data_IF_741034442076
#
_entry.id   IF_741034442076
#
_cell.length_a   1.000
_cell.length_b   1.000
_cell.length_c   1.000
_cell.angle_alpha   90.00
_cell.angle_beta   90.00
_cell.angle_gamma   90.00
#
_symmetry.space_group_name_H-M   'P 1'
#
loop_
_entity.id
_entity.type
_entity.pdbx_description
1 polymer ?
#
# COMPACT_ATOMS: atom_id res chain seq x y z
N UNK A 1 31.82 19.56 6.44
CA UNK A 1 30.87 20.87 7.01
C UNK A 1 29.58 20.49 7.02
N UNK A 2 29.11 20.04 8.46
CA UNK A 2 27.11 19.49 7.92
C UNK A 2 26.32 21.06 7.87
N UNK A 3 25.46 20.52 7.03
CA UNK A 3 24.20 21.48 6.50
C UNK A 3 23.98 21.69 7.88
N UNK A 4 22.79 22.99 8.55
CA UNK A 4 22.23 23.05 8.96
C UNK A 4 21.34 22.21 8.44
N UNK A 5 19.65 22.08 9.48
CA UNK A 5 18.38 21.56 8.60
C UNK A 5 18.01 22.88 7.84
N UNK A 6 17.96 24.05 8.46
CA UNK A 6 17.05 25.10 7.32
C UNK A 6 17.99 25.23 6.11
N UNK A 7 19.69 24.93 6.27
CA UNK A 7 19.88 25.03 4.84
C UNK A 7 19.68 24.16 3.91
N UNK A 8 19.20 23.22 4.41
CA UNK A 8 19.12 21.60 3.50
C UNK A 8 17.67 21.90 2.64
N UNK A 9 16.72 22.73 3.98
CA UNK A 9 15.50 22.99 3.26
C UNK A 9 15.62 24.03 2.17
N UNK A 10 15.84 24.53 2.69
CA UNK A 10 16.30 25.97 1.77
C UNK A 10 16.89 25.33 0.19
N UNK A 11 17.92 24.42 0.22
CA UNK A 11 18.21 24.17 -0.81
C UNK A 11 16.95 23.01 -1.75
N UNK A 12 16.53 22.14 -1.15
CA UNK A 12 15.38 21.39 -1.36
C UNK A 12 14.07 22.09 -1.79
N UNK A 13 13.81 23.50 -1.30
CA UNK A 13 12.91 24.16 -1.92
C UNK A 13 13.16 25.20 -3.23
N UNK A 14 14.72 25.10 -3.33
CA UNK A 14 15.12 26.12 -4.47
C UNK A 14 15.24 24.93 -5.39
N UNK A 15 15.35 23.48 -4.93
CA UNK A 15 15.63 22.31 -6.26
C UNK A 15 14.22 22.28 -6.42
N UNK A 16 13.05 21.98 -5.72
CA UNK A 16 11.86 21.78 -6.09
C UNK A 16 11.57 23.41 -6.62
N UNK A 17 11.52 24.75 -6.58
CA UNK A 17 11.21 25.61 -7.16
C UNK A 17 11.98 25.83 -8.77
N UNK A 18 12.81 25.00 -9.10
CA UNK A 18 13.65 24.80 -10.74
C UNK A 18 12.66 23.95 -11.01
N UNK A 19 12.06 23.33 -10.49
CA UNK A 19 11.45 21.84 -11.18
C UNK A 19 9.74 22.36 -11.88
N UNK A 20 9.43 23.17 -11.49
CA UNK A 20 8.32 24.20 -11.94
C UNK A 20 7.46 25.05 -11.55
N UNK A 21 7.05 26.17 -12.28
CA UNK A 21 6.13 27.05 -11.62
C UNK A 21 4.57 26.28 -11.50
N UNK A 22 3.94 26.53 -10.75
CA UNK A 22 2.38 25.84 -9.92
C UNK A 22 1.44 26.59 -11.53
N UNK A 23 0.76 25.27 -11.88
CA UNK A 23 -0.21 26.23 -12.42
C UNK A 23 -1.09 26.96 -11.97
N UNK A 24 -1.39 28.21 -12.81
CA UNK A 24 -2.53 28.51 -12.02
C UNK A 24 -3.58 28.38 -11.28
N UNK A 25 -4.11 27.16 -11.38
CA UNK A 25 -5.26 26.11 -10.78
C UNK A 25 -5.16 25.17 -9.49
N UNK A 26 -3.71 25.21 -8.93
CA UNK A 26 -3.25 24.45 -7.69
C UNK A 26 -2.94 23.33 -8.13
N UNK A 27 -2.51 22.78 -9.35
CA UNK A 27 -2.28 21.31 -9.64
C UNK A 27 -0.74 21.57 -10.08
N UNK A 28 -0.25 20.47 -9.46
CA UNK A 28 0.96 20.29 -9.91
C UNK A 28 1.23 19.35 -11.23
N UNK A 29 1.85 19.86 -11.93
CA UNK A 29 2.00 18.74 -13.50
C UNK A 29 3.16 17.63 -12.69
N UNK A 30 3.00 16.42 -13.20
CA UNK A 30 3.63 15.32 -12.97
C UNK A 30 4.93 15.49 -13.42
N UNK A 31 5.76 15.40 -13.03
CA UNK A 31 7.40 15.19 -12.93
C UNK A 31 7.70 14.55 -14.18
N UNK A 32 8.19 14.65 -15.21
CA UNK A 32 8.51 13.85 -16.51
C UNK A 32 9.49 12.85 -16.58
N UNK A 33 8.59 11.40 -16.81
CA UNK A 33 9.71 10.11 -16.41
C UNK A 33 10.84 10.37 -16.84
N UNK A 34 11.77 11.30 -16.86
CA UNK A 34 13.52 11.41 -16.67
C UNK A 34 13.62 11.32 -15.56
N UNK A 35 12.45 11.90 -13.77
CA UNK A 35 13.20 11.30 -12.65
C UNK A 35 13.59 10.19 -12.53
N UNK A 36 13.77 9.53 -12.99
CA UNK A 36 14.18 7.89 -12.29
C UNK A 36 14.99 7.86 -11.34
N UNK A 37 15.86 8.86 -10.50
CA UNK A 37 17.29 8.80 -10.20
C UNK A 37 17.12 10.21 -9.09
N UNK A 38 16.39 9.88 -7.64
CA UNK A 38 16.30 10.68 -7.00
C UNK A 38 17.68 10.48 -6.33
N UNK A 39 19.31 11.40 -6.46
CA UNK A 39 20.29 10.90 -5.88
C UNK A 39 19.95 9.68 -4.65
N UNK A 40 20.78 8.93 -4.57
CA UNK A 40 20.49 7.49 -3.28
C UNK A 40 20.85 8.77 -1.89
N UNK A 41 21.72 9.70 -2.41
CA UNK A 41 22.31 10.72 -0.80
C UNK A 41 21.01 11.37 -0.64
N UNK A 42 20.16 11.78 -1.31
CA UNK A 42 19.07 12.78 -0.70
C UNK A 42 17.93 11.92 0.24
N UNK A 43 17.56 10.72 -0.24
CA UNK A 43 17.04 9.80 0.62
C UNK A 43 17.29 9.38 1.56
N UNK A 44 18.80 9.35 1.81
CA UNK A 44 19.89 8.69 2.75
C UNK A 44 19.41 9.81 3.56
N UNK A 45 19.75 10.74 3.55
CA UNK A 45 19.62 12.40 3.76
C UNK A 45 18.23 12.38 4.95
N UNK A 46 17.37 12.40 4.10
CA UNK A 46 15.76 12.70 4.38
C UNK A 46 15.54 11.56 5.92
N UNK A 47 15.90 10.32 5.68
CA UNK A 47 15.64 9.61 6.66
C UNK A 47 17.01 9.21 7.72
N UNK A 48 17.81 10.23 7.66
CA UNK A 48 18.66 10.40 8.64
C UNK A 48 18.37 11.58 9.54
N UNK A 49 17.46 12.70 8.89
CA UNK A 49 16.91 13.91 9.58
C UNK A 49 15.72 13.47 10.30
N UNK A 50 14.42 12.08 9.84
CA UNK A 50 13.72 12.29 10.77
C UNK A 50 13.45 10.42 10.70
N UNK A 51 13.86 10.01 11.33
CA UNK A 51 13.50 8.58 12.05
C UNK A 51 11.90 8.78 11.98
N UNK A 52 11.37 7.42 11.42
CA UNK A 52 9.97 7.57 11.44
C UNK A 52 9.36 7.25 13.25
N UNK A 53 9.20 8.40 13.31
CA UNK A 53 8.71 7.90 15.11
C UNK A 53 7.41 7.16 15.00
N UNK A 54 7.23 5.91 14.81
CA UNK A 54 6.24 4.76 14.65
C UNK A 54 5.29 4.53 15.55
N UNK A 55 6.36 5.20 16.86
CA UNK A 55 6.09 4.63 18.60
C UNK A 55 5.16 5.89 18.87
N UNK A 56 5.00 6.80 18.07
CA UNK A 56 4.27 7.91 18.54
C UNK A 56 3.02 8.10 17.77
N UNK A 57 2.06 6.94 17.13
CA UNK A 57 0.73 6.84 16.75
C UNK A 57 0.13 6.89 17.39
N UNK A 58 -1.54 7.54 17.30
CA UNK A 58 -2.40 7.63 18.68
C UNK A 58 -3.56 6.59 17.39
N UNK A 59 -4.11 5.85 18.44
CA UNK A 59 -4.80 4.80 18.33
C UNK A 59 -6.48 5.78 18.00
N UNK A 60 -7.26 5.67 17.12
CA UNK A 60 -8.36 6.36 17.10
C UNK A 60 -9.63 5.58 17.37
N UNK A 61 -10.70 5.66 17.01
CA UNK A 61 -12.27 4.93 17.37
C UNK A 61 -11.85 4.03 15.99
N UNK A 62 -12.43 2.88 16.32
CA UNK A 62 -12.14 1.57 15.31
C UNK A 62 -13.64 1.23 14.71
N UNK A 63 -13.43 1.39 13.59
CA UNK A 63 -15.02 0.89 12.73
C UNK A 63 -15.19 -0.34 12.69
N UNK A 64 -16.43 -0.88 12.96
CA UNK A 64 -16.58 -2.17 13.27
C UNK A 64 -17.62 -2.64 12.15
N UNK A 65 -17.65 -3.88 11.21
CA UNK A 65 -18.43 -4.24 10.46
C UNK A 65 -19.08 -5.49 10.57
N UNK A 66 -19.98 -5.85 11.04
CA UNK A 66 -20.36 -7.83 11.12
C UNK A 66 -21.61 -8.04 10.06
N UNK A 67 -21.07 -9.04 9.60
CA UNK A 67 -22.08 -9.98 8.55
C UNK A 67 -22.59 -8.86 7.85
N UNK A 68 -21.91 -8.66 6.59
CA UNK A 68 -21.80 -8.14 5.81
C UNK A 68 -21.22 -8.90 4.25
N UNK A 69 -21.93 -8.82 3.34
CA UNK A 69 -21.84 -9.29 2.17
C UNK A 69 -20.16 -9.35 1.88
N UNK A 70 -19.71 -7.83 1.65
CA UNK A 70 -18.21 -7.51 1.60
C UNK A 70 -17.25 -7.93 3.16
N UNK A 71 -17.96 -7.85 3.95
CA UNK A 71 -17.11 -8.47 5.24
C UNK A 71 -16.16 -9.94 5.02
N UNK A 72 -17.25 -10.86 4.36
CA UNK A 72 -16.70 -12.02 4.20
C UNK A 72 -15.41 -12.27 3.55
N UNK A 73 -14.24 -13.28 3.79
CA UNK A 73 -13.09 -13.56 3.33
C UNK A 73 -12.27 -11.78 2.92
N UNK A 74 -12.34 -10.47 3.59
CA UNK A 74 -12.11 -8.79 3.11
C UNK A 74 -10.55 -9.57 3.11
N UNK A 75 -9.64 -8.97 1.90
CA UNK A 75 -8.49 -8.99 1.75
C UNK A 75 -7.92 -7.63 1.56
N UNK A 76 -8.19 -6.56 1.87
CA UNK A 76 -7.56 -5.24 1.69
C UNK A 76 -8.25 -4.01 1.84
N UNK A 77 -7.81 -2.83 2.09
CA UNK A 77 -8.49 -1.36 2.18
C UNK A 77 -7.78 -0.51 1.49
N UNK A 78 -8.32 0.47 0.99
CA UNK A 78 -7.49 1.96 0.16
C UNK A 78 -8.50 3.25 0.39
N UNK A 79 -7.56 3.98 0.12
CA UNK A 79 -8.92 5.22 0.45
C UNK A 79 -8.54 6.67 -0.98
N UNK A 80 -8.80 6.93 -1.78
CA UNK A 80 -8.55 8.62 -2.18
C UNK A 80 -8.57 9.63 -1.11
N UNK A 81 -8.86 9.52 -0.20
CA UNK A 81 -8.97 10.84 0.31
C UNK A 81 -11.15 11.07 0.57
N UNK A 82 -11.46 10.50 -0.45
CA UNK A 82 -13.37 10.38 -1.04
C UNK A 82 -13.74 9.52 -0.69
N UNK A 83 -13.28 8.40 -0.82
CA UNK A 83 -14.03 7.21 -1.12
C UNK A 83 -12.89 6.11 -0.06
N UNK A 84 -13.84 4.90 0.52
CA UNK A 84 -13.07 3.65 0.43
C UNK A 84 -13.30 2.78 -0.48
N UNK A 85 -12.29 1.60 -0.77
CA UNK A 85 -11.94 0.75 -1.73
C UNK A 85 -11.71 -0.39 -0.86
N UNK A 86 -12.52 -1.17 -0.97
CA UNK A 86 -12.24 -2.25 -0.09
C UNK A 86 -12.85 -3.64 -1.25
N UNK A 87 -11.31 -4.95 -0.46
CA UNK A 87 -11.79 -6.02 -1.51
C UNK A 87 -12.25 -7.17 -0.83
N UNK A 88 -13.30 -8.51 -1.25
CA UNK A 88 -13.44 -9.39 -0.51
C UNK A 88 -13.41 -9.90 -1.47
N UNK A 89 -12.78 -11.44 -0.92
CA UNK A 89 -11.81 -12.37 -1.90
C UNK A 89 -13.30 -13.69 -1.39
N UNK A 90 -14.56 -13.30 -1.01
CA UNK A 90 -15.63 -14.63 -0.95
C UNK A 90 -15.73 -14.80 -2.09
N UNK A 91 -16.15 -16.34 -2.43
CA UNK A 91 -16.28 -16.67 -3.63
C UNK A 91 -17.78 -16.99 -4.19
N UNK A 92 -18.39 -16.55 -3.12
CA UNK A 92 -19.71 -15.84 -3.56
C UNK A 92 -20.24 -14.47 -3.69
N UNK A 93 -19.26 -13.41 -3.38
CA UNK A 93 -19.13 -12.06 -3.46
C UNK A 93 -18.30 -11.22 -3.99
N UNK A 94 -17.38 -12.12 -4.15
CA UNK A 94 -15.89 -12.00 -4.99
C UNK A 94 -16.18 -10.46 -5.52
N UNK A 95 -15.35 -9.68 -4.95
CA UNK A 95 -15.81 -7.77 -5.81
C UNK A 95 -14.56 -6.78 -4.90
N UNK A 96 -14.72 -5.86 -5.81
CA UNK A 96 -14.18 -4.63 -5.15
C UNK A 96 -15.34 -3.56 -5.02
N UNK A 97 -15.35 -3.35 -3.38
CA UNK A 97 -16.45 -2.19 -3.17
C UNK A 97 -15.79 -1.24 -3.13
N UNK A 98 -16.86 -0.05 -3.38
CA UNK A 98 -16.74 1.21 -2.74
C UNK A 98 -17.56 1.97 -2.36
N UNK A 99 -17.07 2.60 -1.15
CA UNK A 99 -17.90 3.20 0.08
C UNK A 99 -17.52 5.10 0.07
N UNK A 100 -18.65 5.75 0.84
CA UNK A 100 -18.41 6.69 1.51
C UNK A 100 -17.48 6.86 2.09
N UNK A 101 -16.63 7.78 2.67
CA UNK A 101 -16.19 7.95 4.03
C UNK A 101 -16.92 7.64 5.45
N UNK A 102 -17.83 7.80 5.29
CA UNK A 102 -18.92 7.18 6.32
C UNK A 102 -19.57 5.86 5.98
N UNK A 103 -19.14 4.95 4.89
CA UNK A 103 -18.83 3.92 4.89
C UNK A 103 -20.60 3.47 4.52
N UNK A 104 -21.59 4.36 3.54
CA UNK A 104 -22.54 4.10 3.01
C UNK A 104 -22.06 3.55 1.61
N UNK A 105 -22.41 2.34 1.01
CA UNK A 105 -22.20 1.55 -0.09
C UNK A 105 -22.70 2.60 -1.06
N UNK A 106 -21.46 2.56 -2.24
CA UNK A 106 -21.65 3.44 -3.25
C UNK A 106 -21.90 2.45 -4.73
N UNK A 107 -20.96 1.76 -4.73
CA UNK A 107 -21.01 0.80 -6.00
C UNK A 107 -19.77 -0.72 -5.69
N UNK A 108 -19.82 -1.10 -6.33
CA UNK A 108 -18.90 -2.53 -6.60
C UNK A 108 -18.97 -3.42 -7.47
N UNK A 109 -17.54 -3.95 -8.13
CA UNK A 109 -16.99 -4.65 -9.82
C UNK A 109 -17.13 -5.99 -8.93
N UNK A 110 -17.82 -6.56 -9.62
CA UNK A 110 -17.50 -7.92 -9.47
C UNK A 110 -16.49 -8.97 -9.83
N UNK A 111 -16.19 -9.59 -9.24
CA UNK A 111 -14.60 -10.61 -10.27
C UNK A 111 -15.17 -11.37 -10.84
N UNK A 112 -14.81 -10.80 -12.00
CA UNK A 112 -15.11 -11.76 -13.33
C UNK A 112 -14.18 -13.33 -13.50
N UNK A 113 -15.16 -14.17 -12.86
CA UNK A 113 -14.39 -15.39 -13.02
C UNK A 113 -14.29 -15.97 -14.43
N UNK A 114 -15.19 -15.94 -15.59
CA UNK A 114 -15.03 -16.05 -16.60
C UNK A 114 -13.31 -15.50 -17.60
N UNK A 115 -13.01 -14.41 -16.93
CA UNK A 115 -11.79 -13.63 -17.72
C UNK A 115 -10.24 -14.05 -16.53
N UNK A 116 -10.70 -14.30 -15.19
CA UNK A 116 -9.73 -14.40 -14.39
C UNK A 116 -9.29 -16.03 -14.27
N UNK A 117 -10.72 -16.78 -14.04
CA UNK A 117 -10.68 -18.39 -13.46
C UNK A 117 -11.38 -18.13 -12.12
N UNK A 118 -12.02 -19.68 -11.68
CA UNK A 118 -13.29 -19.52 -10.56
C UNK A 118 -12.32 -19.51 -9.02
N UNK A 119 -10.69 -20.08 -9.38
CA UNK A 119 -10.02 -20.41 -8.01
C UNK A 119 -8.81 -19.27 -7.77
N UNK A 120 -9.20 -18.03 -8.39
CA UNK A 120 -8.36 -17.12 -8.24
C UNK A 120 -8.51 -16.19 -7.08
N UNK A 121 -7.09 -15.62 -6.40
CA UNK A 121 -7.60 -14.99 -4.85
C UNK A 121 -6.91 -13.61 -4.96
N UNK A 122 -7.84 -12.86 -5.20
CA UNK A 122 -7.49 -11.03 -4.73
C UNK A 122 -7.08 -10.50 -3.68
N UNK A 123 -5.92 -9.42 -3.62
CA UNK A 123 -5.21 -9.63 -2.30
C UNK A 123 -5.61 -7.92 -2.17
N UNK A 124 -4.94 -7.46 -1.40
CA UNK A 124 -5.08 -6.13 -0.88
C UNK A 124 -4.20 -5.30 -1.66
N UNK A 125 -5.22 -4.21 -2.51
CA UNK A 125 -4.76 -3.22 -3.64
C UNK A 125 -4.29 -2.32 -3.10
N UNK A 126 -3.37 -1.33 -3.96
CA UNK A 126 -2.82 -0.10 -4.00
C UNK A 126 -3.93 0.77 -4.69
N UNK A 127 -3.82 2.01 -4.38
CA UNK A 127 -4.58 3.13 -5.15
C UNK A 127 -3.48 4.19 -5.49
N UNK A 128 -3.31 4.46 -6.93
CA UNK A 128 -2.12 5.29 -7.12
C UNK A 128 -2.51 6.13 -8.64
N UNK A 129 -2.45 7.53 -8.49
CA UNK A 129 -2.98 8.15 -9.79
C UNK A 129 -4.43 7.95 -10.49
N UNK A 130 -5.57 8.33 -9.34
CA UNK A 130 -6.77 7.41 -9.85
C UNK A 130 -7.09 6.00 -10.15
N UNK A 131 -5.95 5.41 -10.18
CA UNK A 131 -6.63 3.82 -10.46
C UNK A 131 -6.26 2.94 -9.42
N UNK A 132 -6.68 1.76 -9.27
CA UNK A 132 -6.72 0.96 -8.16
C UNK A 132 -5.69 -0.17 -8.72
N UNK A 133 -5.01 -0.28 -8.85
CA UNK A 133 -4.14 -1.95 -9.00
C UNK A 133 -4.20 -2.85 -7.94
N UNK A 134 -5.38 -4.08 -8.05
CA UNK A 134 -5.52 -5.13 -7.63
C UNK A 134 -4.75 -6.34 -8.11
N UNK A 135 -3.91 -6.95 -6.77
CA UNK A 135 -3.29 -7.96 -7.30
C UNK A 135 -4.21 -9.39 -7.34
N UNK A 136 -3.75 -10.32 -8.39
CA UNK A 136 -4.72 -11.65 -8.51
C UNK A 136 -3.57 -12.45 -8.82
N UNK A 137 -3.79 -13.71 -7.17
CA UNK A 137 -3.39 -14.62 -7.18
C UNK A 137 -3.38 -16.18 -8.41
N UNK A 138 -2.97 -16.95 -8.99
CA UNK A 138 -3.56 -17.35 -9.33
C UNK A 138 -3.58 -18.97 -8.16
N UNK A 139 -4.36 -19.67 -8.43
CA UNK A 139 -4.49 -21.21 -7.85
C UNK A 139 -3.12 -21.85 -7.81
N UNK A 140 -2.64 -22.43 -8.88
CA UNK A 140 -1.40 -22.93 -9.33
C UNK A 140 0.16 -21.94 -8.93
N UNK A 141 0.47 -22.03 -8.37
CA UNK A 141 1.72 -21.63 -7.94
C UNK A 141 2.98 -21.83 -9.04
N UNK A 142 2.76 -22.40 -9.97
CA UNK A 142 3.38 -22.54 -11.21
C UNK A 142 2.81 -20.96 -12.01
N UNK A 143 2.13 -20.57 -12.37
CA UNK A 143 1.07 -19.79 -12.90
C UNK A 143 1.77 -18.53 -12.35
N UNK A 144 1.55 -17.20 -13.44
CA UNK A 144 2.20 -16.17 -13.02
C UNK A 144 0.47 -15.10 -12.32
N UNK A 145 1.07 -14.50 -11.28
CA UNK A 145 0.46 -13.63 -10.67
C UNK A 145 -0.14 -12.39 -11.59
N UNK A 146 -1.38 -11.84 -11.75
CA UNK A 146 -1.34 -11.23 -12.56
C UNK A 146 -2.15 -9.57 -11.26
N UNK A 147 -2.47 -8.16 -12.05
CA UNK A 147 -2.70 -7.24 -11.53
C UNK A 147 -3.62 -6.52 -12.68
N UNK A 148 -4.95 -6.35 -11.83
CA UNK A 148 -5.88 -5.90 -12.38
C UNK A 148 -6.15 -4.63 -11.96
N UNK A 149 -5.95 -3.64 -12.60
CA UNK A 149 -6.32 -2.18 -12.98
C UNK A 149 -7.76 -1.66 -13.48
N UNK A 150 -8.03 -0.67 -12.81
CA UNK A 150 -9.25 -0.38 -12.53
C UNK A 150 -9.28 1.59 -12.38
N UNK A 151 -10.09 1.73 -12.91
CA UNK A 151 -10.26 3.45 -12.39
C UNK A 151 -11.30 3.80 -11.10
N UNK A 152 -11.23 4.62 -10.54
CA UNK A 152 -11.58 5.24 -8.99
C UNK A 152 -13.45 5.08 -9.46
N UNK A 153 -14.13 5.02 -10.26
CA UNK A 153 -15.31 4.20 -10.36
C UNK A 153 -15.66 2.90 -10.92
N UNK A 154 -14.61 2.43 -10.90
CA UNK A 154 -14.58 1.02 -10.77
C UNK A 154 -14.27 0.62 -11.99
N UNK A 155 -14.30 1.22 -13.39
CA UNK A 155 -14.38 0.77 -14.67
C UNK A 155 -13.21 -0.35 -14.84
N UNK A 156 -12.75 -1.74 -15.81
CA UNK A 156 -11.70 -2.42 -15.49
C UNK A 156 -10.85 -1.62 -16.98
N UNK A 157 -9.93 -1.16 -16.46
CA UNK A 157 -9.19 -0.57 -17.23
C UNK A 157 -8.43 -1.50 -18.33
N UNK A 158 -7.27 -2.52 -17.47
CA UNK A 158 -6.51 -3.47 -18.11
C UNK A 158 -6.18 -4.67 -17.53
N UNK A 159 -5.65 -5.89 -17.68
CA UNK A 159 -5.07 -6.84 -16.96
C UNK A 159 -3.74 -7.34 -17.55
N UNK A 160 -3.05 -6.88 -16.53
CA UNK A 160 -1.40 -7.52 -16.79
C UNK A 160 -0.66 -8.89 -16.17
N UNK A 161 -0.55 -9.59 -16.84
CA UNK A 161 0.11 -10.75 -16.31
C UNK A 161 1.74 -10.45 -15.52
N UNK A 162 2.22 -10.76 -14.26
CA UNK A 162 3.90 -10.53 -13.76
C UNK A 162 4.66 -11.64 -14.79
N UNK A 163 5.45 -11.11 -15.03
CA UNK A 163 6.67 -11.97 -15.80
C UNK A 163 7.36 -12.75 -14.77
N UNK A 164 7.59 -13.94 -15.31
CA UNK A 164 8.13 -14.74 -14.31
C UNK A 164 9.41 -13.97 -13.97
N UNK A 165 9.83 -13.83 -12.66
CA UNK A 165 10.90 -13.36 -12.19
C UNK A 165 12.00 -13.81 -11.51
N UNK A 166 12.02 -13.97 -10.42
CA UNK A 166 13.77 -14.21 -10.25
C UNK A 166 12.97 -15.41 -9.07
N UNK A 167 13.66 -16.89 -8.94
CA UNK A 167 13.54 -17.70 -8.34
C UNK A 167 13.21 -17.05 -6.40
N UNK A 168 13.20 -15.90 -6.47
CA UNK A 168 12.87 -15.63 -4.89
C UNK A 168 11.06 -15.13 -4.65
N UNK A 169 10.97 -14.75 -5.84
CA UNK A 169 9.38 -14.46 -6.03
C UNK A 169 8.96 -15.63 -6.67
N UNK A 170 8.57 -16.41 -5.89
CA UNK A 170 7.50 -17.07 -6.63
C UNK A 170 6.66 -17.41 -7.85
N UNK A 171 6.49 -17.35 -9.03
CA UNK A 171 5.57 -17.13 -9.70
C UNK A 171 4.04 -17.53 -8.98
N UNK A 172 2.76 -16.24 -8.97
CA UNK A 172 1.30 -16.57 -8.39
C UNK A 172 1.56 -16.35 -6.86
N UNK A 173 2.65 -15.72 -6.19
CA UNK A 173 2.40 -15.17 -4.85
C UNK A 173 2.41 -14.01 -5.37
N UNK A 174 1.29 -13.23 -4.96
CA UNK A 174 0.98 -11.23 -4.53
C UNK A 174 0.42 -11.03 -3.62
N UNK A 175 0.75 -11.39 -2.43
CA UNK A 175 -1.19 -11.23 -1.29
C UNK A 175 -1.77 -9.58 -0.98
N UNK A 176 -0.68 -8.78 -1.81
CA UNK A 176 -0.17 -7.82 -1.83
C UNK A 176 0.55 -6.48 -2.85
N UNK A 177 -0.15 -5.54 -2.89
CA UNK A 177 0.43 -4.77 -3.51
C UNK A 177 0.96 -2.76 -3.15
N UNK A 178 1.86 -2.71 -3.39
CA UNK A 178 2.14 -0.98 -3.28
C UNK A 178 2.55 -0.29 -4.13
N UNK A 179 1.80 1.08 -4.09
CA UNK A 179 3.01 1.66 -5.00
C UNK A 179 3.94 2.76 -4.15
N UNK A 180 5.02 3.00 -4.65
CA UNK A 180 6.06 3.65 -4.09
C UNK A 180 6.05 5.27 -5.18
N UNK A 181 5.71 6.17 -4.14
CA UNK A 181 5.44 7.63 -5.02
C UNK A 181 6.45 8.63 -5.79
N UNK A 182 7.55 7.94 -5.10
CA UNK A 182 8.81 8.20 -5.70
C UNK A 182 9.57 7.32 -7.04
N UNK A 183 9.08 6.47 -7.29
CA UNK A 183 9.28 6.02 -8.41
C UNK A 183 8.36 5.40 -9.58
N UNK A 184 6.98 5.60 -8.88
CA UNK A 184 5.67 4.82 -9.39
C UNK A 184 5.80 3.83 -9.92
N UNK A 185 6.70 3.01 -9.15
CA UNK A 185 6.99 1.16 -9.22
C UNK A 185 5.89 0.75 -8.42
N UNK A 186 5.30 -0.50 -9.27
CA UNK A 186 4.68 -1.23 -8.10
C UNK A 186 5.44 -2.27 -7.45
N UNK A 187 5.22 -2.52 -6.38
CA UNK A 187 5.75 -3.42 -5.40
C UNK A 187 4.91 -4.18 -4.24
N UNK A 188 5.49 -5.73 -4.61
CA UNK A 188 4.51 -7.00 -3.48
C UNK A 188 6.26 -7.75 -3.11
N UNK A 189 5.56 -8.73 -2.16
CA UNK A 189 6.40 -9.72 -1.68
C UNK A 189 5.60 -11.02 -1.68
N UNK A 190 5.83 -12.45 -1.82
CA UNK A 190 5.24 -13.00 -1.33
C UNK A 190 4.79 -13.06 0.14
N UNK A 191 3.81 -14.03 0.63
CA UNK A 191 3.25 -14.41 1.69
C UNK A 191 4.02 -14.50 2.88
N UNK A 192 4.93 -15.32 2.13
CA UNK A 192 5.79 -16.46 3.21
C UNK A 192 7.09 -15.63 4.24
N UNK A 193 8.17 -16.25 4.15
CA UNK A 193 9.50 -15.44 4.23
C UNK A 193 9.76 -14.55 3.28
N UNK A 194 9.46 -12.99 4.15
CA UNK A 194 10.04 -11.72 2.96
C UNK A 194 11.28 -11.03 3.52
N UNK A 195 12.16 -11.27 2.39
CA UNK A 195 14.03 -10.86 2.41
C UNK A 195 13.82 -9.59 1.07
N UNK A 196 12.57 -9.87 0.62
CA UNK A 196 12.82 -8.86 -0.40
C UNK A 196 11.35 -8.64 -0.71
N UNK A 197 11.04 -7.56 -1.20
CA UNK A 197 10.11 -6.78 -2.05
C UNK A 197 10.32 -6.13 -2.91
N UNK A 198 9.73 -7.05 -4.32
CA UNK A 198 9.69 -6.99 -5.49
C UNK A 198 8.99 -5.63 -6.36
N UNK A 199 9.69 -5.04 -7.15
CA UNK A 199 9.51 -3.63 -7.87
C UNK A 199 9.35 -4.17 -9.01
N UNK A 200 7.79 -3.72 -9.89
CA UNK A 200 7.65 -3.89 -11.07
C UNK A 200 7.07 -2.48 -11.77
N UNK A 201 7.56 -2.48 -12.73
CA UNK A 201 7.32 -1.11 -13.36
C UNK A 201 5.82 -0.69 -14.59
N UNK A 202 4.73 -0.31 -14.01
CA UNK A 202 3.42 0.09 -14.47
C UNK A 202 3.51 0.09 -16.24
N UNK A 203 4.64 0.77 -16.36
CA UNK A 203 4.57 2.01 -17.83
C UNK A 203 5.50 1.05 -18.35
N UNK A 204 5.59 -0.27 -18.61
CA UNK A 204 6.20 -1.30 -18.94
C UNK A 204 5.83 -2.48 -19.23
N UNK A 205 4.05 -2.75 -19.13
CA UNK A 205 4.01 -3.90 -18.54
C UNK A 205 4.03 -4.58 -17.29
N UNK A 206 4.08 -4.22 -16.29
CA UNK A 206 4.46 -4.38 -15.12
C UNK A 206 6.14 -5.31 -15.21
N UNK A 207 6.62 -4.88 -16.20
CA UNK A 207 8.18 -5.61 -16.02
C UNK A 207 8.95 -5.40 -14.79
N UNK A 208 9.29 -6.83 -14.09
CA UNK A 208 9.96 -6.74 -12.67
C UNK A 208 11.38 -5.77 -13.05
N UNK A 209 11.89 -5.34 -12.10
CA UNK A 209 13.03 -4.04 -11.93
C UNK A 209 13.88 -4.52 -10.73
N UNK A 210 14.65 -5.65 -10.51
CA UNK A 210 15.92 -6.36 -9.83
C UNK A 210 16.52 -5.19 -9.65
N UNK A 211 17.07 -4.12 -9.55
CA UNK A 211 17.63 -3.15 -9.13
C UNK A 211 16.77 -2.09 -8.44
N UNK A 212 15.57 -1.97 -8.39
CA UNK A 212 14.50 -1.61 -7.77
C UNK A 212 13.33 -1.63 -6.50
N UNK A 213 13.82 -2.99 -6.68
CA UNK A 213 13.99 -3.90 -5.42
C UNK A 213 14.29 -3.28 -4.15
N UNK A 214 13.89 -4.12 -3.21
CA UNK A 214 13.96 -3.85 -1.69
C UNK A 214 14.35 -5.03 -1.06
N UNK A 215 15.46 -5.27 -0.99
CA UNK A 215 16.07 -6.49 0.61
C UNK A 215 15.90 -5.60 1.96
N UNK A 216 15.08 -6.21 2.55
CA UNK A 216 14.61 -6.02 4.09
C UNK A 216 15.39 -6.77 4.85
N UNK A 217 16.33 -5.82 5.42
CA UNK A 217 17.28 -5.66 6.47
C UNK A 217 16.58 -6.04 7.98
N UNK A 218 17.30 -6.91 8.34
CA UNK A 218 16.73 -7.22 10.12
C UNK A 218 16.19 -8.66 10.09
N UNK A 219 15.31 -8.84 10.63
CA UNK A 219 14.32 -9.79 11.05
C UNK A 219 13.38 -10.21 9.75
N UNK A 220 13.39 -11.50 9.47
CA UNK A 220 12.82 -11.63 8.15
C UNK A 220 10.78 -11.96 8.53
N UNK A 221 9.89 -11.07 8.08
CA UNK A 221 9.09 -10.73 8.30
C UNK A 221 8.17 -12.02 7.51
N UNK A 222 6.75 -12.66 8.45
CA UNK A 222 6.13 -13.87 7.41
C UNK A 222 4.99 -13.19 7.44
N UNK A 223 4.03 -14.26 6.74
CA UNK A 223 2.81 -13.99 6.92
C UNK A 223 2.24 -12.38 6.43
N UNK A 224 3.07 -11.62 5.18
CA UNK A 224 3.29 -10.25 5.07
C UNK A 224 1.61 -10.59 4.06
N UNK A 225 0.74 -9.65 4.67
CA UNK A 225 -0.47 -8.96 3.73
C UNK A 225 -0.77 -8.05 3.58
N UNK A 226 -0.68 -7.01 3.77
CA UNK A 226 -0.79 -5.82 3.83
C UNK A 226 0.46 -4.75 3.43
N UNK A 227 0.71 -3.88 2.67
CA UNK A 227 1.59 -3.09 2.68
C UNK A 227 1.26 -1.27 1.74
N UNK A 228 2.28 -0.27 2.45
CA UNK A 228 1.72 0.78 1.42
C UNK A 228 3.15 1.73 1.85
N UNK A 229 3.22 2.58 0.90
CA UNK A 229 4.62 3.68 0.92
C UNK A 229 3.86 4.70 1.21
N UNK A 230 4.99 5.36 2.36
CA UNK A 230 4.89 6.80 2.61
C UNK A 230 5.33 7.66 1.85
N UNK A 231 4.78 8.97 2.18
CA UNK A 231 5.49 10.35 0.96
C UNK A 231 6.85 10.33 1.37
N UNK A 232 7.01 9.97 2.84
CA UNK A 232 8.28 10.36 2.69
C UNK A 232 9.72 9.18 2.84
N UNK A 233 9.09 7.90 1.43
CA UNK A 233 10.05 7.06 1.51
C UNK A 233 10.04 6.02 2.32
N UNK A 234 8.98 5.71 3.29
CA UNK A 234 8.89 4.55 4.47
C UNK A 234 8.04 3.79 3.43
N UNK A 235 8.57 2.39 3.94
CA UNK A 235 7.63 1.39 3.15
C UNK A 235 6.62 0.72 4.57
N UNK A 236 6.21 0.87 4.81
CA UNK A 236 4.95 -0.20 6.07
C UNK A 236 4.43 -1.53 5.60
N UNK A 237 4.82 -2.43 6.03
CA UNK A 237 4.20 -3.20 6.42
C UNK A 237 3.45 -3.70 7.53
N UNK A 238 2.81 -4.99 7.31
CA UNK A 238 1.66 -5.89 8.38
C UNK A 238 1.66 -7.53 7.74
N UNK A 239 2.30 -7.75 8.98
CA UNK A 239 2.26 -9.41 9.39
C UNK A 239 1.26 -9.82 10.16
N UNK A 240 0.69 -11.10 9.50
CA UNK A 240 -0.33 -11.77 10.65
C UNK A 240 0.33 -12.54 11.65
N UNK A 241 1.28 -12.72 11.54
CA UNK A 241 2.58 -13.87 12.12
C UNK A 241 2.62 -12.55 13.33
N UNK A 242 3.32 -11.61 13.18
CA UNK A 242 3.86 -11.16 14.29
C UNK A 242 2.97 -9.71 14.75
N UNK A 243 1.97 -9.44 14.65
CA UNK A 243 1.19 -9.10 15.24
C UNK A 243 1.25 -7.48 15.53
N UNK A 244 2.33 -6.58 14.07
CA UNK A 244 2.78 -5.50 14.16
C UNK A 244 2.54 -5.08 12.74
N UNK A 245 2.88 -3.44 12.64
CA UNK A 245 3.18 -2.36 11.67
C UNK A 245 4.67 -2.77 12.24
N UNK A 246 5.61 -2.90 10.64
CA UNK A 246 6.51 -2.30 10.66
C UNK A 246 7.16 -1.93 9.60
N UNK A 247 7.76 -0.75 9.84
CA UNK A 247 8.59 0.34 9.03
C UNK A 247 10.05 0.21 8.15
N UNK A 248 9.72 0.31 7.14
CA UNK A 248 11.35 -0.04 6.67
C UNK A 248 11.84 1.37 5.52
N UNK A 249 12.93 1.10 5.52
CA UNK A 249 13.37 2.52 4.50
C UNK A 249 13.29 1.58 2.96
N UNK A 250 12.14 2.60 2.26
CA UNK A 250 12.03 2.18 0.83
C UNK A 250 13.18 2.02 -0.09
N UNK A 251 14.65 2.79 0.43
CA UNK A 251 15.55 3.53 -0.58
C UNK A 251 16.50 2.06 0.06
N UNK A 252 16.89 1.73 0.95
CA UNK A 252 17.91 0.04 1.51
C UNK A 252 17.17 -0.89 2.47
N UNK A 253 15.94 -0.85 2.57
CA UNK A 253 15.13 -1.89 3.49
C UNK A 253 15.76 -1.76 4.74
N UNK A 254 16.45 -1.04 5.41
CA UNK A 254 16.55 -0.55 6.71
C UNK A 254 15.21 -0.30 7.57
N UNK A 255 15.38 -1.78 8.65
CA UNK A 255 14.26 -1.54 9.33
C UNK A 255 14.42 -0.42 10.31
N UNK A 256 12.72 0.66 10.38
CA UNK A 256 12.86 1.73 11.08
C UNK A 256 12.41 1.43 12.89
N UNK A 257 11.53 0.50 12.62
CA UNK A 257 10.69 0.25 13.97
C UNK A 257 9.53 -0.30 13.71
N UNK A 258 8.74 -0.53 14.47
CA UNK A 258 7.59 -1.53 14.98
C UNK A 258 6.15 -0.39 15.24
N UNK A 259 5.12 -1.12 15.29
CA UNK A 259 3.69 -0.39 16.36
C UNK A 259 3.23 -1.65 16.16
N UNK A 260 2.97 -2.06 17.78
CA UNK A 260 2.30 -2.80 17.91
C UNK A 260 0.93 -3.00 17.85
N UNK A 261 0.02 -4.11 17.04
CA UNK A 261 -1.51 -4.06 16.83
C UNK A 261 -2.34 -5.05 18.05
N UNK A 262 -3.41 -4.06 18.47
CA UNK A 262 -4.34 -5.15 19.37
C UNK A 262 -5.47 -5.49 18.71
N UNK A 263 -5.72 -6.52 18.47
CA UNK A 263 -6.47 -7.56 18.50
C UNK A 263 -6.68 -8.66 18.92
N UNK A 264 -7.85 -9.61 18.59
CA UNK A 264 -8.92 -11.11 18.90
C UNK A 264 -7.36 -12.32 18.72
N UNK A 265 -7.70 -13.11 18.97
CA UNK A 265 -6.61 -13.99 19.22
C UNK A 265 -7.90 -15.27 18.08
N UNK A 266 -7.21 -15.60 16.68
CA UNK A 266 -7.83 -16.10 15.76
C UNK A 266 -8.24 -15.09 14.27
N UNK A 267 -8.18 -13.51 14.73
CA UNK A 267 -8.21 -12.47 13.54
C UNK A 267 -6.80 -12.35 12.71
N UNK A 268 -7.53 -12.03 11.73
CA UNK A 268 -6.02 -12.08 10.51
C UNK A 268 -5.82 -10.45 9.93
N UNK A 269 -4.48 -9.56 9.84
CA UNK A 269 -4.06 -8.23 9.84
C UNK A 269 -4.51 -8.47 7.88
N UNK A 270 -5.21 -7.83 7.51
CA UNK A 270 -5.32 -7.91 5.87
C UNK A 270 -5.25 -6.82 4.63
N UNK A 271 -4.85 -5.75 5.47
CA UNK A 271 -4.55 -4.61 4.85
C UNK A 271 -4.19 -3.51 5.50
N UNK A 272 -3.25 -2.53 4.93
CA UNK A 272 -2.66 -1.55 5.23
C UNK A 272 -2.68 -0.39 4.24
N UNK A 273 -3.20 0.57 4.86
CA UNK A 273 -3.40 2.32 3.76
C UNK A 273 -3.06 3.38 4.31
N UNK A 274 -2.43 4.71 3.70
CA UNK A 274 -2.12 5.70 4.55
C UNK A 274 -3.64 6.23 3.66
N UNK A 275 -4.43 7.05 4.18
CA UNK A 275 -4.57 8.63 4.32
C UNK A 275 -4.91 9.78 4.08
N UNK A 276 -5.03 10.73 3.78
CA UNK A 276 -4.99 11.72 4.17
C UNK A 276 -5.99 12.88 3.85
N UNK A 277 -6.41 13.76 5.41
CA UNK A 277 -7.49 14.59 5.38
C UNK A 277 -6.63 16.17 5.12
N UNK A 278 -7.40 16.57 4.41
CA UNK A 278 -7.24 18.06 4.21
C UNK A 278 -8.17 19.19 4.95
N UNK A 279 -8.01 20.26 5.91
CA UNK A 279 -8.81 20.77 6.77
C UNK A 279 -8.10 22.08 6.87
N UNK A 280 -9.15 22.90 7.61
CA UNK A 280 -9.02 24.47 7.72
C UNK A 280 -7.25 24.53 8.34
N UNK A 281 -7.31 24.01 9.26
CA UNK A 281 -6.11 23.48 10.21
C UNK A 281 -4.80 22.86 9.78
N UNK A 282 -4.88 22.60 8.98
CA UNK A 282 -4.09 21.92 7.78
C UNK A 282 -4.36 20.21 7.09
N UNK A 283 -3.21 19.46 6.89
CA UNK A 283 -3.04 18.24 6.41
C UNK A 283 -2.93 17.29 7.44
N UNK A 284 -4.07 16.16 7.87
CA UNK A 284 -3.97 15.34 8.64
C UNK A 284 -3.16 13.92 7.86
N UNK A 285 -2.65 13.20 8.66
CA UNK A 285 -2.30 11.83 8.06
C UNK A 285 -2.67 10.64 8.53
N UNK A 286 -3.58 10.04 8.57
CA UNK A 286 -3.65 8.29 9.14
C UNK A 286 -3.53 7.31 8.49
N UNK A 287 -2.92 6.44 9.44
CA UNK A 287 -2.54 4.80 8.89
C UNK A 287 -4.13 3.91 9.24
N UNK A 288 -4.84 3.27 8.19
CA UNK A 288 -5.96 2.18 8.50
C UNK A 288 -5.27 1.00 8.17
N UNK A 289 -5.62 0.16 9.21
CA UNK A 289 -5.05 -0.96 9.05
C UNK A 289 -6.81 -1.52 9.24
N UNK A 290 -6.86 -2.83 7.99
CA UNK A 290 -8.03 -3.60 8.61
C UNK A 290 -7.52 -5.23 8.94
N UNK A 291 -8.50 -6.02 9.89
CA UNK A 291 -8.26 -6.48 10.53
C UNK A 291 -9.50 -7.99 10.15
N UNK A 292 -9.74 -8.54 9.73
CA UNK A 292 -10.79 -9.65 9.66
C UNK A 292 -11.17 -10.66 10.80
N UNK A 293 -11.80 -10.85 11.37
CA UNK A 293 -12.30 -11.77 12.53
C UNK A 293 -13.00 -12.51 11.67
N UNK A 294 -12.35 -14.45 11.96
CA UNK A 294 -12.17 -15.09 11.73
C UNK A 294 -13.13 -16.19 12.45
N UNK A 295 -13.85 -15.66 13.99
CA UNK A 295 -13.99 -16.52 14.50
C UNK A 295 -15.64 -16.68 14.39
N UNK A 296 -16.19 -17.71 13.63
CA UNK A 296 -17.63 -17.87 13.95
C UNK A 296 -17.44 -18.76 12.76
N UNK A 297 -19.14 -18.00 12.00
CA UNK A 297 -19.46 -18.74 10.80
C UNK A 297 -19.42 -17.36 9.83
N UNK A 298 -19.17 -16.65 9.95
CA UNK A 298 -19.42 -15.41 9.09
C UNK A 298 -18.26 -14.28 10.06
N UNK A 299 -17.30 -13.96 8.68
CA UNK A 299 -16.82 -13.01 9.24
C UNK A 299 -17.00 -11.59 9.92
N UNK A 300 -16.30 -10.82 10.58
CA UNK A 300 -16.65 -9.09 10.70
C UNK A 300 -15.15 -8.69 10.10
N UNK A 301 -15.11 -7.50 10.14
CA UNK A 301 -14.17 -6.78 9.74
C UNK A 301 -14.15 -5.17 10.61
N UNK A 302 -13.07 -5.20 11.08
CA UNK A 302 -12.56 -4.21 11.58
C UNK A 302 -11.34 -3.06 11.58
N UNK A 303 -11.74 -2.16 11.11
CA UNK A 303 -10.77 -0.62 10.60
C UNK A 303 -10.13 -0.44 11.68
N UNK A 304 -9.13 -0.52 12.06
CA UNK A 304 -8.16 0.44 12.74
C UNK A 304 -7.70 1.68 12.61
N UNK A 305 -7.80 2.57 13.20
CA UNK A 305 -7.26 4.43 12.55
C UNK A 305 -6.33 4.21 13.53
N UNK A 306 -5.28 5.02 12.86
CA UNK A 306 -3.94 6.11 13.61
C UNK A 306 -3.96 7.01 13.49
N UNK A 307 -4.15 8.10 13.81
CA UNK A 307 -3.52 9.37 13.84
C UNK A 307 -1.90 9.42 13.77
N UNK A 308 -1.20 9.90 12.63
CA UNK A 308 0.11 10.25 12.95
C UNK A 308 0.34 12.02 13.30
N UNK A 309 1.09 12.27 13.99
CA UNK A 309 1.42 13.67 14.76
C UNK A 309 2.22 14.39 13.63
N UNK A 310 3.34 14.02 13.04
CA UNK A 310 3.62 14.54 12.06
C UNK A 310 3.52 14.06 10.45
N UNK A 311 2.63 14.71 9.99
CA UNK A 311 2.00 14.64 8.16
C UNK A 311 2.94 14.24 7.62
N UNK A 312 4.14 15.47 7.73
CA UNK A 312 5.44 15.04 6.91
C UNK A 312 6.37 14.25 7.21
N UNK A 313 5.78 13.17 8.41
CA UNK A 313 6.59 11.64 8.27
C UNK A 313 6.20 10.79 7.38
N UNK A 314 4.71 10.99 7.00
CA UNK A 314 4.04 9.92 6.02
C UNK A 314 3.56 10.29 4.05
#
# INVERSE_FOLDING_TARGET
MAYTNDQLMISLRNSLEKIGEPEPNGTFKLIPSGFRSFPQSLGAAVNAMNPPLIENWTSLPVDNFNNQDWTENCQGIVTDGNFWYVVSNNKSTRAIYKFSLDFDFIDDEPFDEDQFGADQHIGHPALWNGKLYVPVEPPDVDDNARVWVLDTDLLSLDIFELGQNDYRHPPGKMPWCAINPWNSLLYSSVSGNVDLVSAYDPNHSFSFSNKDSIHIEGEIIHAVQGGCFSNNGHLYLTSDDSVDIRGYSALNGKFLGSFPLDYGEGDEIEGLCIGHTINSAGVSSFVHVLILDNEGTEDDVFINHFSVPDPSVL
#
